data_IF_366369608560
#
_entry.id   IF_366369608560
#
_cell.length_a   1.000
_cell.length_b   1.000
_cell.length_c   1.000
_cell.angle_alpha   90.00
_cell.angle_beta   90.00
_cell.angle_gamma   90.00
#
_symmetry.space_group_name_H-M   'P 1'
#
loop_
_entity.id
_entity.type
_entity.pdbx_description
1 polymer ?
#
# COMPACT_ATOMS: atom_id res chain seq x y z
N UNK A 1 12.55 22.82 -8.28
CA UNK A 1 11.81 22.40 -9.83
C UNK A 1 10.79 20.89 -9.25
N UNK A 2 9.69 21.17 -9.40
CA UNK A 2 9.07 19.79 -8.96
C UNK A 2 8.86 18.69 -10.07
N UNK A 3 8.70 19.45 -11.42
CA UNK A 3 9.00 18.00 -12.72
C UNK A 3 10.11 17.58 -12.68
N UNK A 4 11.73 18.31 -11.99
CA UNK A 4 12.67 17.46 -12.95
C UNK A 4 13.34 16.68 -11.56
N UNK A 5 12.40 16.49 -10.43
CA UNK A 5 12.82 15.34 -9.35
C UNK A 5 12.15 14.22 -9.75
N UNK A 6 11.08 14.62 -9.91
CA UNK A 6 9.85 13.11 -10.11
C UNK A 6 9.95 12.19 -11.26
N UNK A 7 10.82 13.39 -12.61
CA UNK A 7 11.11 12.74 -13.47
C UNK A 7 11.55 11.45 -13.66
N UNK A 8 12.60 11.66 -12.92
CA UNK A 8 14.33 10.90 -12.99
C UNK A 8 13.53 9.33 -12.14
N UNK A 9 12.54 9.56 -11.77
CA UNK A 9 11.55 8.22 -11.01
C UNK A 9 10.66 7.13 -11.58
N UNK A 10 10.40 7.92 -12.98
CA UNK A 10 9.96 7.06 -13.99
C UNK A 10 10.06 6.99 -14.69
N UNK A 11 9.89 5.45 -15.34
CA UNK A 11 10.07 4.92 -16.58
C UNK A 11 10.64 5.63 -17.98
N UNK A 12 9.29 6.44 -17.83
CA UNK A 12 8.79 7.18 -19.26
C UNK A 12 9.18 8.75 -19.26
N UNK A 13 10.16 8.88 -18.67
CA UNK A 13 10.49 10.38 -18.02
C UNK A 13 8.89 11.26 -18.37
N UNK A 14 7.64 10.60 -17.59
CA UNK A 14 6.82 11.90 -18.22
C UNK A 14 6.68 12.37 -16.82
N UNK A 15 6.51 13.69 -17.14
CA UNK A 15 6.22 15.10 -15.67
C UNK A 15 5.05 14.19 -15.02
N UNK A 16 5.21 14.29 -13.51
CA UNK A 16 4.69 14.03 -12.45
C UNK A 16 2.80 14.47 -12.87
N UNK A 17 3.08 15.68 -13.43
CA UNK A 17 1.28 16.17 -13.80
C UNK A 17 0.54 15.66 -14.83
N UNK A 18 1.64 14.17 -15.38
CA UNK A 18 0.88 14.06 -16.55
C UNK A 18 0.26 12.54 -16.08
N UNK A 19 0.84 12.31 -14.48
CA UNK A 19 0.53 10.76 -14.36
C UNK A 19 -0.63 11.01 -13.72
N UNK A 20 -1.76 11.58 -13.24
CA UNK A 20 -2.59 11.25 -12.48
C UNK A 20 -3.09 12.55 -12.30
N UNK A 21 -4.24 12.90 -12.96
CA UNK A 21 -5.23 14.11 -12.92
C UNK A 21 -5.90 14.31 -11.43
N UNK A 22 -5.44 13.57 -10.18
CA UNK A 22 -6.30 13.37 -8.96
C UNK A 22 -5.22 13.36 -7.97
N UNK A 23 -4.23 12.85 -8.00
CA UNK A 23 -2.87 12.99 -7.14
C UNK A 23 -1.97 14.51 -8.36
N UNK A 24 -2.31 15.41 -7.27
CA UNK A 24 -1.61 16.52 -7.92
C UNK A 24 -0.32 16.23 -7.81
N UNK A 25 0.39 16.76 -8.31
CA UNK A 25 2.09 16.84 -8.37
C UNK A 25 2.03 18.17 -7.65
N UNK A 26 1.28 18.86 -6.77
CA UNK A 26 1.48 19.21 -5.64
C UNK A 26 1.60 18.38 -4.44
N UNK A 27 0.55 17.64 -3.77
CA UNK A 27 0.53 16.96 -3.21
C UNK A 27 1.73 15.99 -2.83
N UNK A 28 2.22 15.45 -3.95
CA UNK A 28 3.65 14.87 -3.76
C UNK A 28 4.78 15.49 -3.27
N UNK A 29 4.86 16.69 -3.99
CA UNK A 29 5.98 17.50 -3.83
C UNK A 29 5.80 18.06 -2.73
N UNK A 30 4.27 18.22 -1.58
CA UNK A 30 4.38 19.23 -0.69
C UNK A 30 4.52 18.05 0.62
N UNK A 31 3.95 16.95 0.02
CA UNK A 31 4.72 15.70 1.03
C UNK A 31 6.35 15.56 1.57
N UNK A 32 6.91 15.47 0.29
CA UNK A 32 8.16 15.39 0.02
C UNK A 32 8.55 16.70 0.72
N UNK A 33 8.41 17.79 0.08
CA UNK A 33 9.08 19.12 1.00
C UNK A 33 8.38 18.95 2.92
N UNK A 34 8.03 18.84 3.05
CA UNK A 34 7.20 18.35 4.53
C UNK A 34 8.13 17.48 4.89
N UNK A 35 8.87 16.12 4.28
CA UNK A 35 9.73 15.27 4.99
C UNK A 35 10.80 15.84 4.84
N UNK A 36 11.59 16.71 3.81
CA UNK A 36 12.27 17.21 3.61
C UNK A 36 12.76 18.75 4.64
N UNK A 37 11.64 19.07 5.54
CA UNK A 37 12.04 20.45 5.97
C UNK A 37 11.71 19.74 7.24
N UNK A 38 11.27 18.76 8.05
CA UNK A 38 11.00 17.86 8.78
C UNK A 38 12.69 17.07 9.48
N UNK A 39 12.99 16.32 8.42
CA UNK A 39 14.79 15.78 8.05
C UNK A 39 15.53 17.54 8.62
N UNK A 40 15.58 17.91 7.81
CA UNK A 40 16.23 19.29 8.05
C UNK A 40 16.36 19.94 9.53
N UNK A 41 15.20 19.87 9.91
CA UNK A 41 15.16 20.33 11.50
C UNK A 41 15.59 19.21 12.51
N UNK A 42 15.86 18.54 12.39
CA UNK A 42 16.84 17.52 13.37
C UNK A 42 15.83 16.63 13.27
N UNK A 43 14.60 15.84 12.80
CA UNK A 43 13.65 15.27 13.24
C UNK A 43 14.14 13.59 12.47
N UNK A 44 13.90 12.66 12.67
CA UNK A 44 13.70 11.38 11.86
C UNK A 44 12.61 11.17 11.51
N UNK A 45 12.52 10.94 9.94
CA UNK A 45 11.58 10.77 9.12
C UNK A 45 11.07 9.00 8.40
N UNK A 46 12.85 8.92 8.61
CA UNK A 46 12.54 7.45 7.87
C UNK A 46 12.90 6.24 9.20
N UNK A 47 12.58 5.43 8.92
CA UNK A 47 12.63 4.58 10.00
C UNK A 47 12.72 2.98 9.34
N UNK A 48 14.33 2.66 9.51
CA UNK A 48 14.41 0.87 8.76
C UNK A 48 13.68 0.31 9.67
N UNK A 49 13.24 -1.28 8.89
CA UNK A 49 12.46 -2.16 9.86
C UNK A 49 13.20 -3.51 9.78
N UNK A 50 14.28 -3.52 9.27
CA UNK A 50 15.33 -4.47 9.40
C UNK A 50 16.39 -3.98 10.26
N UNK A 51 17.03 -4.45 11.06
CA UNK A 51 18.65 -4.75 11.23
C UNK A 51 19.64 -5.08 10.47
N UNK A 52 21.00 -4.31 10.39
CA UNK A 52 21.78 -4.47 9.81
C UNK A 52 22.42 -5.75 9.97
N UNK A 53 22.11 -6.38 10.94
CA UNK A 53 22.23 -7.95 10.90
C UNK A 53 21.72 -9.02 10.01
N UNK A 54 20.28 -8.45 10.52
CA UNK A 54 18.84 -9.23 9.11
C UNK A 54 19.02 -8.59 8.01
N UNK A 55 19.66 -7.77 8.05
CA UNK A 55 20.20 -7.07 6.34
C UNK A 55 21.43 -7.83 5.88
N UNK A 56 22.54 -8.61 6.69
CA UNK A 56 23.49 -8.87 6.35
C UNK A 56 23.04 -10.20 6.01
N UNK A 57 22.09 -11.02 6.67
CA UNK A 57 21.73 -12.09 6.38
C UNK A 57 20.42 -11.94 5.07
N UNK A 58 19.75 -11.51 5.05
CA UNK A 58 19.48 -11.33 3.55
C UNK A 58 19.08 -10.00 2.62
N UNK A 59 20.17 -9.43 2.23
CA UNK A 59 20.35 -8.34 1.71
C UNK A 59 19.08 -7.88 0.45
N UNK A 60 18.22 -8.58 0.38
CA UNK A 60 16.92 -8.34 -0.18
C UNK A 60 15.93 -7.10 0.74
N UNK A 61 16.26 -7.63 2.09
CA UNK A 61 15.83 -6.64 2.84
C UNK A 61 16.18 -4.60 3.02
N UNK A 62 17.56 -4.76 2.16
CA UNK A 62 18.15 -3.36 2.53
C UNK A 62 17.36 -2.50 1.49
N UNK A 63 16.64 -1.04 2.42
CA UNK A 63 15.67 -0.40 2.06
C UNK A 63 14.35 -0.51 2.03
N UNK A 64 13.85 -1.29 3.10
CA UNK A 64 12.76 -1.68 3.44
C UNK A 64 12.52 -0.59 4.57
N UNK A 65 11.50 0.61 4.46
CA UNK A 65 11.20 1.52 5.65
C UNK A 65 9.98 2.39 5.71
N UNK A 66 9.83 2.63 6.97
CA UNK A 66 8.60 3.84 6.71
C UNK A 66 9.07 4.84 7.02
N UNK A 67 8.35 5.90 5.87
CA UNK A 67 8.27 7.06 6.34
C UNK A 67 7.33 7.71 7.12
N UNK A 68 7.15 8.40 7.84
CA UNK A 68 6.73 9.18 9.03
C UNK A 68 6.02 10.48 8.52
N UNK A 69 4.95 10.66 8.67
CA UNK A 69 4.31 11.91 8.72
C UNK A 69 3.69 12.44 10.28
N UNK A 70 3.82 12.98 11.02
CA UNK A 70 3.40 12.70 12.53
C UNK A 70 2.11 14.09 12.02
N UNK A 71 1.22 13.85 12.88
CA UNK A 71 0.27 14.78 12.63
C UNK A 71 0.33 15.87 13.06
N UNK A 72 -0.13 17.25 13.24
CA UNK A 72 0.34 18.48 13.72
C UNK A 72 -0.33 18.81 14.81
N UNK A 73 0.06 19.25 15.76
CA UNK A 73 -0.58 19.27 17.63
C UNK A 73 -0.80 18.22 17.85
N UNK A 74 -0.54 16.78 17.97
CA UNK A 74 -0.54 15.60 17.93
C UNK A 74 -0.91 15.24 19.52
N UNK A 75 -2.21 15.23 19.58
CA UNK A 75 -2.38 14.25 20.74
C UNK A 75 -1.78 12.84 21.07
N UNK A 76 -1.30 12.55 22.50
CA UNK A 76 -1.04 11.12 22.73
C UNK A 76 -2.06 10.38 21.81
N UNK A 77 -1.70 8.86 21.51
CA UNK A 77 -2.52 7.91 21.50
C UNK A 77 -3.82 7.85 20.20
N UNK A 78 -3.36 8.89 19.23
CA UNK A 78 -4.07 9.29 17.97
C UNK A 78 -4.30 7.62 17.00
N UNK A 79 -5.15 8.00 16.54
CA UNK A 79 -4.89 6.63 15.56
C UNK A 79 -4.81 7.14 14.05
N UNK A 80 -3.73 5.77 13.71
CA UNK A 80 -3.32 6.49 12.35
C UNK A 80 -3.34 5.45 10.84
N UNK A 81 -2.89 5.97 10.18
CA UNK A 81 -2.56 5.21 8.94
C UNK A 81 -1.71 4.57 8.57
N UNK A 82 -1.50 3.61 8.05
CA UNK A 82 -0.70 2.58 7.35
C UNK A 82 -0.86 2.71 5.86
N UNK A 83 0.20 3.41 4.81
CA UNK A 83 -0.44 3.60 3.27
C UNK A 83 0.62 2.96 2.90
N UNK A 84 0.37 1.91 1.71
CA UNK A 84 0.74 0.97 1.02
C UNK A 84 0.64 1.31 -0.42
N UNK A 85 1.15 2.44 -0.94
CA UNK A 85 1.41 2.22 -2.63
C UNK A 85 1.52 0.69 -3.51
N UNK A 86 0.96 1.20 -4.53
CA UNK A 86 0.78 -0.12 -6.07
C UNK A 86 2.16 0.11 -6.14
N UNK A 87 2.70 -1.19 -7.54
CA UNK A 87 3.61 -1.13 -7.82
C UNK A 87 3.99 -1.88 -9.30
N UNK A 88 2.57 -2.66 -9.72
CA UNK A 88 2.73 -3.97 -10.39
C UNK A 88 3.50 -4.86 -10.22
N UNK A 89 4.54 -4.70 -9.10
CA UNK A 89 5.32 -5.50 -8.82
C UNK A 89 6.13 -5.62 -9.26
N UNK A 90 7.24 -4.64 -9.94
CA UNK A 90 7.89 -4.12 -10.70
C UNK A 90 8.95 -2.95 -10.16
N UNK A 91 8.14 -1.45 -9.86
CA UNK A 91 8.18 -0.52 -10.04
C UNK A 91 7.63 0.01 -8.69
N UNK A 92 7.91 0.67 -7.72
CA UNK A 92 7.44 1.69 -6.16
C UNK A 92 6.60 2.55 -7.34
N UNK A 93 5.42 2.69 -6.97
CA UNK A 93 4.36 3.60 -6.50
C UNK A 93 4.35 4.63 -4.77
N UNK A 94 5.07 4.79 -4.30
CA UNK A 94 5.32 4.79 -3.08
C UNK A 94 5.73 6.58 -2.92
N UNK A 95 5.42 7.07 -3.96
CA UNK A 95 5.95 8.73 -3.97
C UNK A 95 4.25 9.31 -4.58
N UNK A 96 4.14 8.58 -6.06
CA UNK A 96 2.74 8.77 -6.15
C UNK A 96 1.25 8.34 -5.59
N UNK A 97 1.44 7.24 -5.42
CA UNK A 97 0.22 6.71 -4.36
C UNK A 97 0.06 7.25 -2.96
N UNK A 98 1.54 6.46 -2.43
CA UNK A 98 2.07 6.73 -1.04
C UNK A 98 2.08 7.79 -0.54
N UNK A 99 3.11 8.88 -0.74
CA UNK A 99 3.44 10.25 -0.30
C UNK A 99 1.99 11.35 -0.63
N UNK A 100 1.77 11.08 -1.89
CA UNK A 100 0.43 12.26 -1.91
C UNK A 100 -0.75 11.85 -0.88
N UNK A 101 -1.25 10.36 -1.04
CA UNK A 101 -2.12 10.21 -0.04
C UNK A 101 -1.83 10.47 1.49
N UNK A 102 -0.36 10.12 2.08
CA UNK A 102 0.14 10.42 3.36
C UNK A 102 -0.19 12.10 3.50
N UNK A 103 0.41 13.00 2.33
CA UNK A 103 0.02 14.56 2.89
C UNK A 103 -1.83 14.44 2.95
N UNK A 104 -2.59 13.98 2.05
CA UNK A 104 -3.87 14.17 2.21
C UNK A 104 -4.35 14.02 3.50
N UNK A 105 -3.74 12.40 4.04
CA UNK A 105 -4.33 12.13 5.45
C UNK A 105 -3.40 12.94 6.85
N UNK A 106 -2.40 13.72 6.47
CA UNK A 106 -1.54 14.11 7.35
C UNK A 106 -2.30 15.78 7.78
N UNK A 107 -2.97 15.93 6.62
CA UNK A 107 -3.74 17.69 5.90
C UNK A 107 -4.92 17.37 6.87
N UNK A 108 -5.43 16.08 6.98
CA UNK A 108 -6.66 15.43 8.01
C UNK A 108 -6.64 15.86 9.21
N UNK A 109 -5.05 15.96 9.92
CA UNK A 109 -4.98 15.65 11.27
C UNK A 109 -4.31 14.40 11.47
N UNK A 110 -4.19 13.11 10.84
CA UNK A 110 -3.83 11.99 10.88
C UNK A 110 -2.40 11.48 10.95
N UNK A 111 -1.97 10.56 12.13
CA UNK A 111 -0.39 10.60 11.99
C UNK A 111 -0.24 9.43 10.64
N UNK A 112 0.33 9.55 9.77
CA UNK A 112 0.53 8.34 8.66
C UNK A 112 2.12 8.15 8.40
N UNK A 113 1.88 6.68 8.10
CA UNK A 113 3.18 6.22 7.83
C UNK A 113 2.90 5.52 6.53
N UNK A 114 4.31 5.49 5.85
CA UNK A 114 3.99 5.35 4.10
C UNK A 114 5.34 4.17 4.42
N UNK A 115 4.48 2.87 3.60
CA UNK A 115 5.42 1.79 3.54
C UNK A 115 6.22 1.61 2.00
N UNK A 116 7.48 1.27 2.13
CA UNK A 116 8.34 1.25 1.46
C UNK A 116 8.79 -0.28 1.60
N UNK A 117 8.21 -1.17 0.64
CA UNK A 117 8.46 -2.71 0.57
C UNK A 117 9.51 -3.30 -0.38
N UNK A 118 9.33 -4.35 -0.25
CA UNK A 118 10.52 -5.24 -1.49
C UNK A 118 9.81 -5.28 -2.53
N UNK A 119 10.05 -5.15 -3.79
CA UNK A 119 9.52 -5.46 -5.02
C UNK A 119 10.75 -6.19 -6.07
N UNK A 120 9.76 -6.11 -7.41
CA UNK A 120 10.44 -6.47 -8.20
C UNK A 120 11.39 -8.34 -8.02
N UNK A 121 12.45 -8.78 -8.35
CA UNK A 121 13.29 -9.12 -8.18
C UNK A 121 13.36 -9.82 -6.53
N UNK A 122 13.46 -9.01 -5.80
CA UNK A 122 13.16 -8.66 -4.17
C UNK A 122 11.95 -9.06 -3.05
N UNK A 123 11.03 -9.64 -4.27
CA UNK A 123 9.54 -9.46 -3.23
C UNK A 123 8.92 -11.19 -3.97
N UNK A 124 10.09 -11.73 -4.10
CA UNK A 124 9.99 -13.30 -3.26
C UNK A 124 10.03 -13.82 -1.63
N UNK A 125 9.12 -15.17 -2.26
CA UNK A 125 8.52 -15.86 -1.06
C UNK A 125 7.66 -15.14 0.31
N UNK A 126 6.71 -14.15 -0.51
CA UNK A 126 5.55 -13.84 -0.06
C UNK A 126 6.48 -12.34 1.22
N UNK A 127 7.76 -11.56 0.72
CA UNK A 127 8.28 -10.76 1.00
C UNK A 127 7.56 -9.41 1.17
N UNK A 128 6.57 -8.94 0.49
CA UNK A 128 5.85 -8.05 0.75
C UNK A 128 5.23 -8.22 1.74
N UNK A 129 4.45 -8.84 1.50
CA UNK A 129 3.56 -9.41 3.20
C UNK A 129 4.26 -9.58 4.26
N UNK A 130 5.56 -9.97 4.16
CA UNK A 130 6.45 -10.30 5.46
C UNK A 130 6.65 -8.85 6.08
N UNK A 131 7.09 -7.89 4.54
CA UNK A 131 7.60 -6.41 5.06
C UNK A 131 6.33 -5.32 5.93
N UNK A 132 5.15 -5.99 5.35
CA UNK A 132 3.60 -5.07 5.69
C UNK A 132 3.77 -5.51 7.46
N UNK A 133 3.63 -7.03 7.25
CA UNK A 133 3.93 -7.51 9.07
C UNK A 133 4.82 -6.89 10.19
N UNK A 134 6.27 -6.92 8.92
CA UNK A 134 7.48 -5.72 9.87
C UNK A 134 6.54 -4.44 10.19
N UNK A 135 6.09 -3.80 9.33
CA UNK A 135 5.82 -2.44 9.99
C UNK A 135 5.14 -2.17 10.51
N UNK A 136 3.62 -2.81 10.76
CA UNK A 136 2.51 -3.20 11.96
C UNK A 136 3.28 -3.32 13.01
N UNK A 137 4.12 -4.71 13.10
CA UNK A 137 4.83 -5.02 14.24
C UNK A 137 5.95 -3.87 14.71
N UNK A 138 6.74 -3.27 14.02
CA UNK A 138 7.47 -2.05 14.09
C UNK A 138 6.44 -0.89 14.75
N UNK A 139 5.27 -0.68 14.24
CA UNK A 139 4.75 0.79 14.53
C UNK A 139 4.23 0.27 16.01
N UNK A 140 3.67 -0.95 16.06
CA UNK A 140 2.72 -1.65 17.57
C UNK A 140 4.01 -0.97 18.53
N UNK A 141 5.01 -2.12 18.32
CA UNK A 141 5.92 -1.87 19.30
C UNK A 141 7.14 -0.43 20.07
N UNK A 142 6.29 0.43 19.17
CA UNK A 142 6.75 1.98 19.21
C UNK A 142 5.81 2.81 19.37
N UNK A 143 4.30 2.18 19.53
CA UNK A 143 3.41 3.20 19.11
C UNK A 143 3.22 4.58 20.37
N UNK A 144 3.87 4.42 21.46
CA UNK A 144 4.20 5.56 22.78
C UNK A 144 5.03 6.36 21.88
N UNK A 145 6.11 5.69 21.08
CA UNK A 145 7.23 6.50 20.52
C UNK A 145 6.06 7.86 19.28
N UNK A 146 5.86 7.44 18.93
CA UNK A 146 5.01 8.09 17.63
C UNK A 146 3.79 8.76 18.50
N UNK A 147 3.62 8.56 19.50
CA UNK A 147 2.15 9.29 20.19
C UNK A 147 0.91 8.64 18.92
N UNK A 148 1.08 7.30 18.67
CA UNK A 148 -0.20 6.36 18.16
C UNK A 148 -0.99 5.43 18.85
N UNK A 149 -1.85 4.69 19.14
CA UNK A 149 -2.23 3.66 19.17
C UNK A 149 -1.90 2.54 18.63
N UNK A 150 -1.97 0.94 19.24
CA UNK A 150 -1.46 0.17 18.61
C UNK A 150 -2.11 -0.57 17.55
N UNK A 151 -3.79 -0.06 18.09
CA UNK A 151 -4.75 -1.00 17.53
C UNK A 151 -5.65 0.26 16.92
N UNK A 152 -6.86 -0.38 16.16
CA UNK A 152 -7.91 0.39 15.39
C UNK A 152 -7.59 1.24 14.52
N UNK A 153 -6.25 1.02 13.59
CA UNK A 153 -5.63 1.48 12.52
C UNK A 153 -6.56 1.61 11.50
N UNK A 154 -5.87 2.25 10.51
CA UNK A 154 -6.24 2.23 8.72
C UNK A 154 -5.26 1.48 8.25
N UNK A 155 -5.39 0.92 7.33
CA UNK A 155 -4.25 0.92 6.26
C UNK A 155 -5.39 0.82 4.88
N UNK A 156 -4.50 2.04 3.95
CA UNK A 156 -4.73 2.59 2.61
C UNK A 156 -3.62 1.97 1.73
N UNK A 157 -4.31 1.54 0.85
CA UNK A 157 -3.73 1.13 -0.19
C UNK A 157 -4.68 0.57 -1.52
N UNK A 158 -3.33 0.31 -2.78
CA UNK A 158 -3.55 0.47 -4.07
C UNK A 158 -3.05 -0.29 -5.18
N UNK A 159 -4.08 -0.96 -5.83
CA UNK A 159 -3.57 -1.96 -6.61
C UNK A 159 -2.70 -2.90 -6.44
N UNK A 160 -1.32 -3.18 -6.74
CA UNK A 160 -0.86 -4.28 -6.00
C UNK A 160 -0.30 -4.53 -4.68
N UNK A 161 -0.38 -3.46 -4.37
CA UNK A 161 -0.22 -3.12 -2.63
C UNK A 161 -1.62 -3.73 -2.19
N UNK A 162 -2.55 -3.41 -2.69
CA UNK A 162 -3.98 -3.94 -2.21
C UNK A 162 -4.09 -5.34 -2.01
N UNK A 163 -3.99 -5.65 -2.74
CA UNK A 163 -3.45 -7.60 -2.62
C UNK A 163 -2.73 -7.51 -1.16
N UNK A 164 -1.66 -7.22 -1.44
CA UNK A 164 -0.68 -7.69 0.05
C UNK A 164 -1.43 -7.01 1.60
N UNK A 165 -2.02 -5.69 1.70
CA UNK A 165 -2.52 -5.61 2.45
C UNK A 165 -4.14 -6.06 2.96
N UNK A 166 -4.51 -6.54 1.46
CA UNK A 166 -5.97 -7.41 2.00
C UNK A 166 -5.48 -8.45 2.25
N UNK A 167 -4.43 -9.24 2.13
CA UNK A 167 -4.33 -10.31 2.77
C UNK A 167 -3.45 -10.49 4.07
N UNK A 168 -2.94 -9.36 4.21
CA UNK A 168 -2.72 -9.01 5.67
C UNK A 168 -3.51 -8.77 6.80
N UNK A 169 -4.73 -8.44 5.88
CA UNK A 169 -6.36 -8.28 6.63
C UNK A 169 -6.49 -9.23 7.15
N UNK A 170 -6.39 -10.41 6.71
CA UNK A 170 -6.98 -11.95 6.84
C UNK A 170 -6.74 -12.10 8.00
N UNK A 171 -7.21 -13.60 8.70
CA UNK A 171 -6.79 -14.35 9.90
C UNK A 171 -6.04 -15.34 9.61
N UNK A 172 -5.80 -15.99 8.00
CA UNK A 172 -5.40 -17.68 7.82
C UNK A 172 -3.84 -16.59 7.85
N UNK A 173 -3.65 -15.72 6.61
CA UNK A 173 -2.40 -15.77 6.93
C UNK A 173 -1.85 -14.15 7.02
N UNK A 174 -2.90 -13.26 7.45
CA UNK A 174 -2.13 -11.88 7.63
C UNK A 174 -2.17 -11.73 9.37
N UNK A 175 -2.86 -10.87 9.69
CA UNK A 175 -2.65 -10.24 11.11
C UNK A 175 -2.31 -10.77 12.13
N UNK A 176 -3.60 -12.10 12.29
CA UNK A 176 -4.21 -12.71 13.29
C UNK A 176 -2.81 -13.57 13.23
N UNK A 177 -2.58 -14.38 11.96
CA UNK A 177 -1.74 -15.17 11.86
C UNK A 177 -0.27 -15.01 12.34
N UNK A 178 0.21 -13.43 12.69
CA UNK A 178 1.73 -13.02 13.27
C UNK A 178 1.26 -11.96 15.09
N UNK A 179 -0.08 -12.81 15.22
CA UNK A 179 -0.39 -11.85 16.91
C UNK A 179 -0.36 -11.07 16.60
N UNK A 180 -0.82 -9.75 15.56
CA UNK A 180 -0.82 -8.63 15.43
C UNK A 180 -2.11 -8.03 15.52
N UNK A 181 -2.30 -6.47 15.93
CA UNK A 181 -3.55 -6.33 16.20
C UNK A 181 -4.59 -6.16 14.76
N UNK A 182 -5.94 -6.03 14.55
CA UNK A 182 -6.31 -6.75 13.85
C UNK A 182 -6.81 -4.51 13.10
N UNK A 183 -6.11 -4.99 11.86
CA UNK A 183 -6.51 -3.18 11.16
C UNK A 183 -8.53 -2.62 11.46
N UNK A 184 -8.73 -1.78 12.31
CA UNK A 184 -9.56 -1.03 12.25
C UNK A 184 -10.52 -1.07 11.02
N UNK A 185 -9.64 -0.42 10.02
CA UNK A 185 -10.50 -0.05 8.45
C UNK A 185 -9.21 -0.41 7.92
N UNK A 186 -9.67 -1.35 6.18
CA UNK A 186 -9.25 -1.42 5.21
C UNK A 186 -9.57 -0.25 4.17
N UNK A 187 -8.96 0.46 3.61
CA UNK A 187 -9.02 1.26 1.98
C UNK A 187 -8.49 0.58 1.16
N UNK A 188 -9.19 -0.10 -0.12
CA UNK A 188 -8.51 -0.52 -1.00
C UNK A 188 -8.61 0.29 -2.35
N UNK A 189 -7.88 0.98 -3.02
CA UNK A 189 -8.59 1.48 -4.09
C UNK A 189 -7.89 0.63 -5.38
N UNK A 190 -8.92 -0.14 -5.87
CA UNK A 190 -8.44 -1.03 -7.43
C UNK A 190 -7.57 -2.13 -7.03
N UNK A 191 -7.90 -2.45 -5.67
CA UNK A 191 -6.96 -4.03 -5.41
C UNK A 191 -6.64 -4.87 -6.15
N UNK A 192 -5.44 -6.01 -6.67
CA UNK A 192 -5.08 -6.83 -7.29
C UNK A 192 -6.09 -7.87 -6.04
N UNK A 193 -7.46 -8.57 -6.53
CA UNK A 193 -7.57 -9.46 -5.78
C UNK A 193 -7.14 -10.79 -6.29
N UNK A 194 -6.65 -10.98 -7.69
CA UNK A 194 -6.24 -12.30 -8.20
C UNK A 194 -5.07 -12.19 -9.37
N UNK A 195 -3.70 -12.63 -9.70
CA UNK A 195 -3.05 -12.24 -10.46
C UNK A 195 -2.78 -13.78 -11.40
N UNK A 196 -3.92 -14.55 -10.98
CA UNK A 196 -3.93 -16.31 -11.60
C UNK A 196 -4.65 -15.66 -13.18
N UNK A 197 -5.29 -14.97 -13.57
CA UNK A 197 -5.87 -14.53 -14.88
C UNK A 197 -4.45 -14.23 -15.86
N UNK A 198 -3.48 -13.69 -15.17
CA UNK A 198 -2.50 -12.90 -15.86
C UNK A 198 -1.45 -13.99 -15.89
N UNK A 199 -1.63 -14.87 -15.62
CA UNK A 199 0.01 -16.03 -15.79
C UNK A 199 1.00 -15.78 -16.77
N UNK A 200 0.67 -15.93 -18.05
CA UNK A 200 1.38 -15.93 -18.99
C UNK A 200 2.07 -14.33 -19.29
N UNK A 201 1.62 -13.01 -18.88
CA UNK A 201 2.52 -12.20 -18.64
C UNK A 201 3.43 -12.06 -17.26
N UNK A 202 2.68 -12.76 -16.30
CA UNK A 202 3.77 -12.48 -15.05
C UNK A 202 4.92 -13.24 -15.08
N UNK A 203 4.62 -15.03 -15.48
CA UNK A 203 5.91 -15.68 -16.34
C UNK A 203 6.63 -15.54 -16.81
N UNK A 204 6.35 -14.43 -17.99
CA UNK A 204 7.51 -14.08 -18.88
C UNK A 204 8.16 -12.73 -17.84
N UNK A 205 7.41 -11.75 -17.16
CA UNK A 205 8.07 -10.65 -16.61
C UNK A 205 8.92 -11.51 -15.28
N UNK A 206 8.75 -12.32 -14.73
CA UNK A 206 8.89 -12.43 -13.40
C UNK A 206 9.39 -14.41 -13.63
N UNK A 207 11.01 -14.52 -13.35
CA UNK A 207 11.03 -15.58 -13.91
C UNK A 207 10.40 -17.10 -12.98
N UNK A 208 10.30 -17.85 -13.58
CA UNK A 208 9.05 -19.08 -13.33
C UNK A 208 9.28 -19.70 -11.83
N UNK A 209 10.71 -19.93 -11.81
CA UNK A 209 11.21 -20.44 -10.66
C UNK A 209 11.22 -19.76 -9.06
N UNK A 210 11.44 -18.24 -9.28
CA UNK A 210 10.70 -17.44 -8.09
C UNK A 210 9.37 -17.49 -8.04
N UNK A 211 8.26 -17.57 -9.52
CA UNK A 211 7.16 -17.56 -9.24
C UNK A 211 6.70 -18.70 -8.19
N UNK A 212 6.96 -19.65 -8.12
CA UNK A 212 6.31 -20.85 -7.41
C UNK A 212 5.82 -20.40 -6.03
N UNK A 213 6.30 -19.10 -5.01
CA UNK A 213 5.86 -19.54 -4.01
C UNK A 213 5.78 -18.27 -3.34
N UNK A 214 4.86 -17.20 -4.29
CA UNK A 214 4.74 -15.69 -4.48
C UNK A 214 3.23 -15.48 -3.46
N UNK A 215 3.00 -14.45 -2.87
CA UNK A 215 1.40 -13.26 -2.39
C UNK A 215 0.48 -13.30 -3.67
N UNK A 216 1.29 -13.40 -4.58
CA UNK A 216 0.29 -12.73 -5.86
C UNK A 216 -0.39 -14.26 -6.74
N UNK A 217 -0.17 -15.56 -6.25
CA UNK A 217 -0.63 -16.34 -6.64
C UNK A 217 -1.89 -16.99 -5.49
N UNK A 218 -1.78 -15.98 -4.43
CA UNK A 218 -2.96 -16.40 -3.49
C UNK A 218 -4.23 -14.67 -4.41
N UNK A 219 -5.19 -15.58 -4.33
CA UNK A 219 -6.36 -15.05 -4.66
C UNK A 219 -7.17 -14.04 -3.43
N UNK A 220 -7.55 -13.10 -3.02
CA UNK A 220 -7.69 -11.85 -1.73
C UNK A 220 -9.02 -12.57 -1.30
N UNK A 221 -10.08 -13.18 -2.23
CA UNK A 221 -11.32 -13.39 -1.87
C UNK A 221 -11.57 -14.94 -1.22
N UNK A 222 -10.46 -15.60 -1.69
CA UNK A 222 -10.22 -16.89 -0.91
C UNK A 222 -10.27 -17.10 0.60
N UNK A 223 -9.38 -16.01 0.96
CA UNK A 223 -8.87 -15.63 2.37
C UNK A 223 -9.89 -15.07 3.03
N UNK A 224 -10.98 -14.36 2.52
CA UNK A 224 -11.70 -13.52 3.07
C UNK A 224 -13.03 -14.44 4.16
N UNK A 225 -12.99 -13.77 5.41
CA UNK A 225 -13.78 -14.51 6.78
C UNK A 225 -14.83 -13.43 7.21
N UNK A 226 -15.84 -13.91 8.33
CA UNK A 226 -16.41 -13.11 8.98
C UNK A 226 -15.53 -12.36 9.98
N UNK A 227 -14.18 -12.61 10.02
CA UNK A 227 -13.61 -11.88 10.97
C UNK A 227 -12.78 -10.85 10.17
N UNK A 228 -12.84 -10.51 9.20
CA UNK A 228 -12.15 -9.93 8.21
C UNK A 228 -12.44 -8.10 8.86
N UNK A 229 -11.47 -7.04 8.52
CA UNK A 229 -11.75 -5.72 9.07
C UNK A 229 -12.80 -5.16 8.23
N UNK A 230 -13.60 -3.70 8.25
CA UNK A 230 -14.25 -3.32 7.85
C UNK A 230 -13.61 -2.71 6.46
N UNK A 231 -14.16 -3.02 5.63
CA UNK A 231 -13.73 -2.45 3.73
C UNK A 231 -14.45 -1.03 2.93
N UNK A 232 -13.71 -0.53 3.19
CA UNK A 232 -14.23 0.32 1.43
C UNK A 232 -13.12 -0.02 0.83
N UNK A 233 -13.67 -0.45 -0.43
CA UNK A 233 -12.90 -0.34 -2.39
C UNK A 233 -13.79 -0.21 -3.16
N UNK A 234 -12.67 0.27 -3.88
CA UNK A 234 -13.39 0.81 -5.44
C UNK A 234 -12.10 0.63 -6.32
N UNK A 235 -13.11 0.77 -7.97
CA UNK A 235 -12.77 0.66 -9.00
C UNK A 235 -13.08 1.75 -10.03
N UNK A 236 -12.41 1.76 -10.87
CA UNK A 236 -13.16 3.03 -11.96
C UNK A 236 -13.56 1.47 -13.04
N UNK A 237 -14.98 2.29 -13.49
CA UNK A 237 -15.75 1.53 -14.47
C UNK A 237 -15.01 0.62 -16.13
N UNK A 238 -13.92 1.74 -16.09
CA UNK A 238 -13.06 1.36 -17.21
C UNK A 238 -11.71 1.08 -17.14
N UNK A 239 -11.18 0.81 -16.03
CA UNK A 239 -9.75 0.39 -15.25
C UNK A 239 -9.50 -0.89 -15.83
N UNK A 240 -8.89 -0.42 -16.94
CA UNK A 240 -8.06 -1.71 -18.61
C UNK A 240 -6.56 -0.59 -17.66
N UNK A 241 -5.78 -1.72 -17.54
CA UNK A 241 -4.53 -1.48 -17.52
C UNK A 241 -3.26 -1.79 -18.25
N UNK A 242 -2.49 -1.87 -18.61
CA UNK A 242 -1.21 -2.95 -19.34
C UNK A 242 -1.87 -4.05 -20.41
N UNK A 243 -2.16 -3.88 -21.31
CA UNK A 243 -2.13 -4.93 -22.14
C UNK A 243 -3.81 -6.14 -22.52
N UNK A 244 -4.77 -5.12 -22.27
CA UNK A 244 -6.25 -5.59 -21.96
C UNK A 244 -6.44 -6.48 -20.65
N UNK A 245 -6.01 -6.14 -19.84
CA UNK A 245 -6.35 -6.49 -18.19
C UNK A 245 -7.74 -5.72 -17.80
N UNK A 246 -8.90 -6.63 -17.89
CA UNK A 246 -10.30 -5.74 -17.41
C UNK A 246 -10.10 -5.83 -15.18
N UNK A 247 -9.41 -4.50 -15.25
CA UNK A 247 -9.18 -4.49 -13.46
C UNK A 247 -10.38 -4.51 -12.68
N UNK A 248 -11.32 -3.96 -13.36
CA UNK A 248 -12.47 -3.76 -12.57
C UNK A 248 -13.53 -5.22 -12.85
N UNK A 249 -13.23 -6.31 -13.31
CA UNK A 249 -13.51 -7.11 -13.42
C UNK A 249 -13.61 -8.31 -11.94
N UNK A 250 -12.67 -7.23 -11.51
CA UNK A 250 -11.88 -7.75 -9.82
C UNK A 250 -12.92 -7.42 -8.85
N UNK A 251 -13.23 -6.50 -9.16
CA UNK A 251 -14.14 -5.22 -7.99
C UNK A 251 -15.14 -6.61 -7.76
N UNK A 252 -16.23 -7.23 -8.50
CA UNK A 252 -17.67 -7.96 -7.92
C UNK A 252 -16.81 -9.02 -7.55
N UNK A 253 -15.39 -9.81 -7.81
CA UNK A 253 -15.01 -10.87 -6.73
C UNK A 253 -15.18 -10.54 -5.62
N UNK A 254 -14.48 -9.70 -5.51
CA UNK A 254 -13.92 -9.46 -4.04
C UNK A 254 -15.29 -8.78 -3.47
N UNK A 255 -15.99 -8.20 -3.89
CA UNK A 255 -17.34 -7.70 -2.95
C UNK A 255 -18.36 -8.86 -3.11
N UNK A 256 -18.44 -9.94 -3.75
CA UNK A 256 -19.19 -10.83 -3.17
C UNK A 256 -18.37 -11.98 -2.06
N UNK A 257 -17.59 -12.45 -2.05
CA UNK A 257 -16.64 -12.24 -0.61
C UNK A 257 -16.58 -11.54 0.46
N UNK A 258 -16.21 -10.51 0.09
CA UNK A 258 -17.04 -10.00 1.73
C UNK A 258 -18.16 -9.94 1.94
N UNK A 259 -19.33 -9.27 0.95
CA UNK A 259 -20.82 -10.02 1.38
C UNK A 259 -21.18 -11.02 1.63
N UNK A 260 -20.65 -12.42 1.23
CA UNK A 260 -20.74 -13.80 1.43
C UNK A 260 -20.72 -13.71 3.38
N UNK A 261 -19.16 -13.73 3.34
CA UNK A 261 -18.83 -13.21 4.67
C UNK A 261 -19.79 -12.59 5.93
N UNK A 262 -19.94 -11.50 5.37
CA UNK A 262 -20.83 -10.71 6.24
C UNK A 262 -20.09 -9.62 6.70
N UNK A 263 -19.15 -9.48 5.99
CA UNK A 263 -18.28 -7.95 6.11
C UNK A 263 -18.80 -6.76 6.06
N UNK A 264 -18.30 -5.77 7.13
CA UNK A 264 -19.39 -4.10 6.72
C UNK A 264 -18.04 -4.08 5.98
N UNK A 265 -18.59 -3.62 4.63
CA UNK A 265 -17.98 -3.27 3.31
C UNK A 265 -18.86 -1.87 2.70
N UNK A 266 -18.17 -1.22 1.74
CA UNK A 266 -18.26 -0.23 0.85
C UNK A 266 -17.71 -0.62 -0.58
N UNK A 267 -18.69 -1.02 -1.45
CA UNK A 267 -18.01 -1.50 -2.73
C UNK A 267 -18.35 -0.09 -3.81
N UNK A 268 -17.85 0.33 -4.46
CA UNK A 268 -18.01 1.70 -5.34
C UNK A 268 -17.28 1.58 -6.54
N UNK A 269 -17.50 1.95 -7.47
CA UNK A 269 -17.32 2.07 -8.74
C UNK A 269 -17.51 3.46 -9.16
N UNK A 270 -16.18 4.06 -10.28
CA UNK A 270 -16.87 5.26 -10.96
C UNK A 270 -16.80 5.06 -12.09
N UNK A 271 -17.80 5.99 -12.73
CA UNK A 271 -18.15 6.21 -13.75
C UNK A 271 -17.40 6.44 -15.28
N UNK A 272 -16.21 7.19 -14.62
CA UNK A 272 -15.47 7.76 -15.37
C UNK A 272 -13.73 7.47 -15.25
N UNK A 273 -13.50 6.93 -14.04
CA UNK A 273 -12.39 6.64 -13.70
C UNK A 273 -11.63 5.03 -14.40
N UNK A 274 -10.41 5.53 -14.42
CA UNK A 274 -9.71 4.60 -15.06
C UNK A 274 -8.45 3.99 -13.80
N UNK A 275 -7.60 3.08 -13.30
CA UNK A 275 -6.61 2.85 -12.61
C UNK A 275 -5.86 4.19 -12.16
N UNK A 276 -5.39 4.61 -13.01
CA UNK A 276 -4.60 6.44 -13.14
C UNK A 276 -5.58 7.36 -12.52
N UNK A 277 -6.89 6.84 -12.32
CA UNK A 277 -7.82 8.21 -11.87
C UNK A 277 -8.71 8.00 -10.29
N UNK A 278 -8.80 6.56 -10.08
CA UNK A 278 -9.11 6.64 -9.19
C UNK A 278 -9.24 7.11 -8.20
N UNK A 279 -7.78 7.92 -7.44
CA UNK A 279 -7.34 7.84 -6.49
C UNK A 279 -8.12 9.15 -5.05
N UNK A 280 -9.01 9.89 -5.99
CA UNK A 280 -9.74 10.72 -5.40
C UNK A 280 -11.15 10.35 -4.61
N UNK A 281 -11.31 9.66 -4.47
CA UNK A 281 -12.16 8.31 -4.06
C UNK A 281 -12.19 7.96 -2.31
N UNK A 282 -10.00 8.95 -1.96
CA UNK A 282 -9.84 8.29 -1.00
C UNK A 282 -10.56 9.59 0.82
#
# INVERSE_FOLDING_TARGET
>A
DQDRVLDRMYWDAQPLSRLSNHWTAQDAADGLNYLIRTYNAGQRVTFPLYTAEEIAQDTSRDGVELYYLPAEGAQANQKYALVIGGNAIVVSAEIREGISTAWNLHEMGYPVFVLRYRIGMKASNNAPLQDVVRAVQYITEHAGQFGVQAEDYAIVSYSSGGQIAGLFGTDAVGYKNYGLPKPGAMLLGYPVNTFLEFKPVYNILLDPGVCKQRYYKMTLSDYITPDYPPTYHWYGKNDMTLMTMCWSAQGPVLEKALARNHVTHIYHVYDDACLLYTSDAA
#
